data_IF_354157913143
#
_entry.id   IF_354157913143
#
_cell.length_a   1.000
_cell.length_b   1.000
_cell.length_c   1.000
_cell.angle_alpha   90.00
_cell.angle_beta   90.00
_cell.angle_gamma   90.00
#
_symmetry.space_group_name_H-M   'P 1'
#
loop_
_entity.id
_entity.type
_entity.pdbx_description
1 polymer ?
#
# COMPACT_ATOMS: atom_id res chain seq x y z
N UNK A 1 -13.61 -3.28 4.40
CA UNK A 1 -14.98 -2.87 5.24
C UNK A 1 -14.67 -1.29 5.95
N UNK A 2 -15.84 -0.49 5.56
CA UNK A 2 -15.82 0.99 6.71
C UNK A 2 -17.17 1.00 7.28
N UNK A 3 -16.61 1.27 8.47
CA UNK A 3 -17.52 0.88 9.66
C UNK A 3 -17.29 2.77 10.36
N UNK A 4 -18.52 2.92 10.74
CA UNK A 4 -18.64 4.20 11.69
C UNK A 4 -18.97 4.17 12.90
N UNK A 5 -18.42 3.91 13.99
CA UNK A 5 -19.23 3.65 15.40
C UNK A 5 -19.21 4.85 16.52
N UNK A 6 -19.64 4.86 17.56
CA UNK A 6 -19.86 5.43 18.96
C UNK A 6 -18.76 5.65 19.64
N UNK A 7 -18.09 3.99 18.93
CA UNK A 7 -16.89 3.64 20.17
C UNK A 7 -15.39 4.97 19.97
N UNK A 8 -14.75 5.36 21.04
CA UNK A 8 -13.45 6.11 21.21
C UNK A 8 -12.54 5.38 20.15
N UNK A 9 -12.02 6.39 19.72
CA UNK A 9 -10.48 5.84 18.60
C UNK A 9 -9.55 4.83 19.40
N UNK A 10 -9.29 5.40 20.87
CA UNK A 10 -8.06 4.23 21.21
C UNK A 10 -8.65 2.92 21.46
N UNK A 11 -10.31 2.66 21.85
CA UNK A 11 -10.73 1.75 22.15
C UNK A 11 -10.51 0.55 20.55
N UNK A 12 -11.15 1.61 19.38
CA UNK A 12 -11.24 0.95 17.91
C UNK A 12 -10.10 0.52 17.61
N UNK A 13 -8.76 1.23 17.88
CA UNK A 13 -6.79 1.01 17.47
C UNK A 13 -6.59 -0.28 18.57
N UNK A 14 -7.22 -0.16 19.91
CA UNK A 14 -6.54 -1.71 20.35
C UNK A 14 -6.98 -2.41 19.69
N UNK A 15 -8.63 -2.71 19.37
CA UNK A 15 -9.36 -3.73 18.91
C UNK A 15 -8.76 -4.08 17.78
N UNK A 16 -8.55 -3.30 16.87
CA UNK A 16 -8.34 -3.98 15.41
C UNK A 16 -7.12 -4.24 15.62
N UNK A 17 -5.44 -3.85 16.56
CA UNK A 17 -4.24 -4.34 16.42
C UNK A 17 -4.77 -5.59 17.26
N UNK A 18 -5.38 -5.95 18.64
CA UNK A 18 -5.58 -6.98 18.77
C UNK A 18 -6.34 -8.24 17.66
N UNK A 19 -7.18 -7.71 17.06
CA UNK A 19 -7.77 -8.53 16.10
C UNK A 19 -6.34 -9.02 14.80
N UNK A 20 -5.09 -8.29 15.07
CA UNK A 20 -4.05 -8.87 14.21
C UNK A 20 -4.44 -8.28 12.56
N UNK A 21 -5.34 -6.77 12.72
CA UNK A 21 -5.21 -6.74 10.84
C UNK A 21 -4.24 -5.86 10.84
N UNK A 22 -3.08 -6.21 9.82
CA UNK A 22 -2.04 -5.41 9.29
C UNK A 22 -2.39 -4.58 8.50
N UNK A 23 -3.63 -4.39 7.90
CA UNK A 23 -4.28 -3.14 6.66
C UNK A 23 -5.21 -2.35 7.26
N UNK A 24 -5.59 -1.19 7.71
CA UNK A 24 -7.04 -0.38 7.52
C UNK A 24 -6.22 0.99 8.38
N UNK A 25 -7.45 1.75 8.54
CA UNK A 25 -6.79 3.13 9.03
C UNK A 25 -8.39 3.57 10.17
N UNK A 26 -7.71 4.38 11.21
CA UNK A 26 -9.00 4.79 11.85
C UNK A 26 -8.90 6.11 12.21
N UNK A 27 -9.64 6.84 11.81
CA UNK A 27 -10.01 8.20 11.91
C UNK A 27 -10.23 8.69 13.29
N UNK A 28 -9.88 9.95 13.70
CA UNK A 28 -10.05 10.84 15.31
C UNK A 28 -11.55 10.40 15.24
N UNK A 29 -12.20 10.48 17.14
CA UNK A 29 -13.31 10.84 17.65
C UNK A 29 -13.50 11.69 17.55
N UNK A 30 -14.75 12.61 16.23
CA UNK A 30 -15.25 13.60 16.10
C UNK A 30 -15.77 14.00 17.75
N UNK A 31 -15.94 15.75 17.81
CA UNK A 31 -16.81 16.20 18.80
C UNK A 31 -18.31 15.79 19.45
N UNK A 32 -18.83 14.93 18.25
CA UNK A 32 -20.10 14.51 18.61
C UNK A 32 -20.08 12.82 18.87
N UNK A 33 -18.56 12.39 18.87
CA UNK A 33 -18.49 10.85 19.67
C UNK A 33 -18.48 9.90 18.42
N UNK A 34 -18.10 10.32 17.26
CA UNK A 34 -18.40 9.33 15.95
C UNK A 34 -16.78 8.56 15.83
N UNK A 35 -16.44 7.81 15.35
CA UNK A 35 -15.12 7.48 15.24
C UNK A 35 -15.21 6.68 13.64
N UNK A 36 -14.39 6.76 12.74
CA UNK A 36 -14.65 5.95 11.18
C UNK A 36 -13.54 5.20 11.62
N UNK A 37 -13.68 4.00 10.67
CA UNK A 37 -12.03 2.88 10.83
C UNK A 37 -12.68 2.17 9.27
N UNK A 38 -11.63 2.33 8.20
CA UNK A 38 -11.46 1.76 7.59
C UNK A 38 -10.60 -0.02 7.88
N UNK A 39 -11.43 -1.14 8.11
CA UNK A 39 -10.83 -2.29 8.06
C UNK A 39 -11.12 -2.93 7.16
N UNK A 40 -9.47 -3.20 6.88
CA UNK A 40 -8.77 -4.05 5.79
C UNK A 40 -8.82 -5.28 5.36
N UNK A 41 -9.65 -6.13 5.32
CA UNK A 41 -9.42 -7.80 5.49
C UNK A 41 -8.87 -8.20 4.27
N UNK A 42 -7.32 -8.22 4.85
CA UNK A 42 -5.90 -8.46 4.30
C UNK A 42 -6.44 -10.06 2.79
N UNK A 43 -6.68 -10.16 1.67
CA UNK A 43 -6.32 -10.58 0.56
C UNK A 43 -4.90 -10.98 0.89
N UNK A 44 -5.05 -11.91 1.92
CA UNK A 44 -3.50 -12.08 2.85
C UNK A 44 -3.08 -13.69 1.89
N UNK A 45 -2.45 -14.30 0.88
CA UNK A 45 -2.63 -14.86 -0.29
C UNK A 45 -3.40 -16.57 0.30
N UNK A 46 -3.76 -16.78 -0.63
CA UNK A 46 -5.10 -17.64 -0.43
C UNK A 46 -4.20 -19.15 -0.26
N UNK A 47 -4.17 -19.38 0.96
CA UNK A 47 -3.80 -20.93 1.11
C UNK A 47 -5.02 -21.75 2.13
N UNK A 48 -5.70 -20.97 3.18
CA UNK A 48 -6.91 -21.11 3.70
C UNK A 48 -7.79 -20.24 3.39
N UNK A 49 -8.85 -20.63 2.24
CA UNK A 49 -10.53 -20.00 2.01
C UNK A 49 -11.41 -20.37 3.43
N UNK A 50 -10.60 -20.47 4.20
CA UNK A 50 -11.58 -20.97 5.42
C UNK A 50 -12.12 -20.00 6.47
N UNK A 51 -11.35 -19.11 6.19
CA UNK A 51 -11.77 -17.90 7.28
C UNK A 51 -12.54 -16.56 6.32
N UNK A 52 -12.80 -16.64 5.14
CA UNK A 52 -13.74 -15.96 5.04
C UNK A 52 -15.21 -15.88 5.24
N UNK A 53 -15.94 -14.98 5.62
CA UNK A 53 -17.20 -15.26 5.71
C UNK A 53 -18.20 -15.43 4.51
N UNK A 54 -18.90 -16.63 4.78
CA UNK A 54 -19.70 -17.14 3.83
C UNK A 54 -20.75 -16.66 3.77
N UNK A 55 -21.69 -15.91 4.59
CA UNK A 55 -23.09 -15.09 4.74
C UNK A 55 -22.71 -13.65 5.22
N UNK A 56 -24.20 -13.13 5.09
CA UNK A 56 -23.98 -11.40 5.60
C UNK A 56 -24.33 -11.51 6.94
N UNK A 57 -24.58 -12.39 7.63
CA UNK A 57 -24.74 -13.16 8.93
C UNK A 57 -23.62 -13.00 9.38
N UNK A 58 -22.23 -13.67 8.99
CA UNK A 58 -21.20 -14.02 9.63
C UNK A 58 -20.26 -12.74 9.08
N UNK A 59 -20.75 -11.80 8.26
CA UNK A 59 -19.87 -10.67 8.35
C UNK A 59 -19.86 -10.33 8.94
N UNK A 60 -21.34 -9.79 9.47
CA UNK A 60 -22.16 -8.89 10.44
C UNK A 60 -21.51 -9.01 11.98
N UNK A 61 -21.52 -10.74 12.17
CA UNK A 61 -21.23 -10.89 13.48
C UNK A 61 -19.20 -10.84 13.86
N UNK A 62 -18.75 -10.98 12.72
CA UNK A 62 -17.22 -10.31 12.85
C UNK A 62 -17.28 -8.48 12.77
N UNK A 63 -18.02 -7.54 12.33
CA UNK A 63 -18.34 -6.56 12.57
C UNK A 63 -18.37 -6.25 14.43
N UNK A 64 -19.51 -7.15 14.37
CA UNK A 64 -19.86 -6.97 16.54
C UNK A 64 -18.67 -7.34 17.06
N UNK A 65 -17.84 -8.12 16.68
CA UNK A 65 -16.69 -8.51 17.59
C UNK A 65 -15.24 -7.98 17.63
N UNK A 66 -15.54 -6.35 16.54
CA UNK A 66 -14.61 -6.02 16.44
C UNK A 66 -15.03 -4.55 16.88
N UNK A 67 -16.46 -4.10 16.93
CA UNK A 67 -16.44 -3.20 17.15
C UNK A 67 -18.04 -3.09 18.34
N UNK A 68 -18.13 -3.07 19.51
CA UNK A 68 -19.45 -3.07 20.23
C UNK A 68 -20.54 -2.08 20.46
N UNK A 69 -20.37 -1.48 19.72
CA UNK A 69 -21.00 -0.09 20.17
C UNK A 69 -22.20 0.37 19.20
N UNK A 70 -22.93 1.40 18.99
CA UNK A 70 -24.16 1.68 17.97
C UNK A 70 -23.37 1.73 16.46
N UNK A 71 -23.50 1.46 15.76
CA UNK A 71 -22.57 1.42 14.01
C UNK A 71 -23.69 1.19 13.08
N UNK A 72 -22.33 1.78 11.92
CA UNK A 72 -23.36 1.72 10.58
C UNK A 72 -21.86 1.53 9.84
N UNK A 73 -22.02 0.75 9.15
CA UNK A 73 -21.14 -0.37 8.17
C UNK A 73 -21.37 -0.45 7.12
N UNK A 74 -20.36 -0.65 5.97
CA UNK A 74 -20.71 -1.24 4.46
C UNK A 74 -19.38 -1.88 4.34
N UNK A 75 -19.86 -3.07 3.53
CA UNK A 75 -18.89 -4.06 3.08
C UNK A 75 -18.71 -3.91 1.47
N UNK A 76 -17.40 -3.39 1.41
CA UNK A 76 -17.41 -2.71 -0.29
C UNK A 76 -17.96 -4.01 -1.52
N UNK A 77 -17.88 -2.99 -2.57
CA UNK A 77 -18.23 -4.12 -3.80
C UNK A 77 -16.96 -4.30 -4.52
N UNK A 78 -16.89 -5.73 -4.12
CA UNK A 78 -15.11 -6.09 -4.43
C UNK A 78 -14.83 -7.50 -3.08
N UNK A 79 -15.70 -6.94 -2.20
CA UNK A 79 -15.82 -8.10 -1.37
C UNK A 79 -16.00 -9.60 -1.45
N UNK A 80 -14.86 -10.34 -2.24
CA UNK A 80 -14.89 -11.76 -2.03
C UNK A 80 -14.94 -12.57 -1.06
N UNK A 81 -15.61 -11.69 0.30
CA UNK A 81 -16.34 -12.46 1.81
C UNK A 81 -18.11 -12.06 1.72
N UNK A 82 -18.35 -12.30 0.17
CA UNK A 82 -19.51 -11.57 0.18
C UNK A 82 -20.42 -12.87 -0.73
N UNK A 83 -21.61 -13.58 -0.10
CA UNK A 83 -22.29 -14.72 -1.39
C UNK A 83 -22.53 -14.08 -2.62
N UNK A 84 -22.24 -15.39 -3.90
CA UNK A 84 -22.51 -15.17 -5.03
C UNK A 84 -23.67 -14.02 -5.36
N UNK A 85 -23.74 -12.99 -5.91
CA UNK A 85 -24.61 -12.52 -6.73
C UNK A 85 -25.22 -11.06 -5.33
N UNK A 86 -24.51 -11.34 -4.54
CA UNK A 86 -24.84 -9.52 -3.49
C UNK A 86 -23.00 -9.28 -3.78
N UNK A 87 -23.02 -7.72 -3.57
CA UNK A 87 -21.33 -6.71 -4.21
C UNK A 87 -21.38 -6.42 -2.89
N UNK A 88 -22.40 -5.88 -2.57
CA UNK A 88 -21.92 -4.86 -1.00
C UNK A 88 -23.50 -5.08 -0.32
N UNK A 89 -22.85 -4.67 1.20
CA UNK A 89 -23.65 -5.21 1.84
C UNK A 89 -23.83 -3.25 2.92
N UNK A 90 -25.21 -2.92 3.09
CA UNK A 90 -25.19 -1.99 4.43
C UNK A 90 -25.84 -1.91 5.55
N UNK A 91 -25.43 -1.98 6.51
CA UNK A 91 -25.95 -2.28 7.29
C UNK A 91 -25.91 -1.30 8.62
N UNK A 92 -27.00 -0.96 9.78
CA UNK A 92 -26.94 -0.05 10.78
C UNK A 92 -28.06 -0.91 12.14
N UNK A 93 -27.29 -0.20 13.03
CA UNK A 93 -27.69 -0.49 14.75
C UNK A 93 -27.72 0.24 15.54
N UNK A 94 -29.01 0.95 15.83
CA UNK A 94 -29.12 1.94 16.82
C UNK A 94 -28.50 1.67 18.29
N UNK A 95 -27.97 0.41 19.00
CA UNK A 95 -27.59 -0.08 19.89
C UNK A 95 -26.91 -1.62 20.11
N UNK A 96 -26.66 -1.72 21.20
CA UNK A 96 -25.56 -2.42 21.03
C UNK A 96 -26.25 -4.32 20.94
N UNK A 97 -27.58 -4.12 21.12
CA UNK A 97 -28.70 -5.32 21.44
C UNK A 97 -29.76 -5.43 20.52
N UNK A 98 -30.03 -4.17 19.22
CA UNK A 98 -30.80 -4.47 18.34
C UNK A 98 -30.10 -4.88 17.75
N UNK A 99 -31.21 -5.89 16.68
CA UNK A 99 -30.66 -6.30 15.08
C UNK A 99 -30.64 -5.19 14.15
N UNK A 100 -29.32 -5.59 13.29
CA UNK A 100 -29.05 -4.71 12.26
C UNK A 100 -29.77 -4.52 11.19
N UNK A 101 -30.20 -3.59 10.93
CA UNK A 101 -31.34 -3.02 9.78
C UNK A 101 -30.08 -3.30 8.17
N UNK A 102 -30.59 -3.85 7.46
CA UNK A 102 -29.49 -4.20 6.91
C UNK A 102 -30.70 -4.42 5.15
N UNK A 103 -29.48 -3.84 4.18
CA UNK A 103 -29.91 -3.13 2.50
C UNK A 103 -28.90 -4.15 2.05
N UNK A 104 -28.92 -4.54 0.78
CA UNK A 104 -28.27 -5.32 0.52
C UNK A 104 -28.34 -4.82 -1.19
N UNK A 105 -26.65 -4.89 -2.15
CA UNK A 105 -26.65 -4.31 -3.54
C UNK A 105 -26.65 -5.56 -4.30
N UNK A 106 -27.47 -5.30 -5.52
CA UNK A 106 -27.43 -6.65 -6.07
C UNK A 106 -27.55 -6.46 -7.63
N UNK A 107 -26.76 -7.18 -8.70
CA UNK A 107 -26.12 -7.29 -9.90
C UNK A 107 -27.76 -6.52 -10.87
N UNK A 108 -27.47 -5.75 -11.42
CA UNK A 108 -29.03 -5.29 -12.05
C UNK A 108 -29.45 -6.71 -13.30
N UNK A 109 -28.02 -7.25 -13.67
CA UNK A 109 -28.63 -8.32 -14.34
C UNK A 109 -27.70 -9.79 -13.89
N UNK A 110 -28.78 -10.67 -13.42
CA UNK A 110 -28.61 -11.88 -12.84
C UNK A 110 -27.10 -12.64 -13.80
N UNK A 111 -26.34 -13.33 -13.21
CA UNK A 111 -25.09 -13.92 -13.89
C UNK A 111 -24.20 -12.98 -15.07
N UNK A 112 -24.16 -11.83 -14.81
CA UNK A 112 -23.14 -10.58 -14.92
C UNK A 112 -22.13 -10.64 -14.19
N UNK A 113 -20.95 -10.90 -14.30
CA UNK A 113 -19.82 -10.93 -13.40
C UNK A 113 -19.21 -9.22 -13.46
N UNK A 114 -19.51 -8.40 -14.03
CA UNK A 114 -18.69 -6.62 -14.40
C UNK A 114 -20.02 -5.80 -14.21
N UNK A 115 -19.71 -5.66 -12.87
CA UNK A 115 -19.39 -3.87 -12.40
C UNK A 115 -20.05 -2.72 -12.52
N UNK A 116 -20.93 -1.85 -13.35
CA UNK A 116 -21.01 -1.23 -13.82
C UNK A 116 -22.23 -0.77 -13.08
N UNK A 117 -23.52 -1.56 -13.14
CA UNK A 117 -24.64 -1.38 -12.93
C UNK A 117 -25.80 -1.99 -12.09
N UNK A 118 -25.30 -1.61 -10.76
CA UNK A 118 -25.79 -2.04 -9.42
C UNK A 118 -27.30 -1.37 -8.87
N UNK A 119 -28.79 -2.33 -8.54
CA UNK A 119 -29.79 -2.31 -7.76
C UNK A 119 -29.75 -2.12 -6.39
N UNK A 120 -29.93 -1.33 -5.68
CA UNK A 120 -30.40 -1.62 -4.06
C UNK A 120 -31.45 -2.60 -4.17
N UNK A 121 -31.33 -3.71 -3.43
CA UNK A 121 -32.67 -4.14 -2.76
C UNK A 121 -32.76 -4.77 -1.19
N UNK A 122 -34.03 -3.97 -0.99
CA UNK A 122 -34.49 -4.05 0.27
C UNK A 122 -34.95 -2.36 0.39
N UNK A 123 -35.62 -2.01 1.22
CA UNK A 123 -36.18 -0.99 1.75
C UNK A 123 -34.95 0.26 2.33
N UNK A 124 -34.30 1.48 1.68
CA UNK A 124 -33.45 2.07 2.65
C UNK A 124 -34.30 3.05 3.28
N UNK A 125 -35.16 2.94 3.66
CA UNK A 125 -36.13 3.71 4.39
C UNK A 125 -35.74 3.50 6.05
N UNK A 126 -35.73 2.24 5.84
CA UNK A 126 -35.89 1.43 7.56
C UNK A 126 -34.01 1.82 8.05
N UNK A 127 -33.01 1.34 6.92
CA UNK A 127 -31.06 2.00 7.33
C UNK A 127 -31.70 3.99 8.04
N UNK A 128 -32.29 4.33 6.37
CA UNK A 128 -32.42 6.14 6.95
C UNK A 128 -32.70 6.15 8.65
N UNK A 129 -33.64 5.57 8.87
CA UNK A 129 -34.95 5.50 9.99
C UNK A 129 -34.19 4.97 10.95
N UNK A 130 -33.09 4.01 11.27
CA UNK A 130 -31.79 3.58 11.90
C UNK A 130 -31.08 4.26 12.19
N UNK A 131 -30.24 5.09 11.33
CA UNK A 131 -29.38 5.71 11.23
C UNK A 131 -29.62 7.66 11.86
N UNK A 132 -30.54 7.70 11.26
CA UNK A 132 -31.68 9.03 11.80
C UNK A 132 -31.76 9.11 13.25
N UNK A 133 -32.09 7.70 14.10
CA UNK A 133 -32.14 7.33 15.41
C UNK A 133 -30.67 7.26 16.40
N UNK A 134 -29.37 6.78 15.04
CA UNK A 134 -28.10 6.70 15.79
C UNK A 134 -27.69 8.28 15.87
N UNK A 135 -27.74 9.29 15.02
CA UNK A 135 -27.24 10.40 14.63
C UNK A 135 -28.28 11.96 14.96
N UNK A 136 -29.57 11.71 15.64
CA UNK A 136 -30.35 12.15 16.19
C UNK A 136 -31.13 13.11 15.30
N UNK A 137 -31.09 12.48 14.05
CA UNK A 137 -32.12 13.51 12.86
C UNK A 137 -33.16 13.69 12.58
N UNK A 138 -34.34 14.55 12.61
CA UNK A 138 -35.12 14.67 12.42
C UNK A 138 -36.06 14.70 11.46
N UNK A 139 -35.29 14.81 10.19
CA UNK A 139 -35.50 15.15 8.96
C UNK A 139 -34.85 14.20 7.73
N UNK A 140 -34.94 13.24 7.00
CA UNK A 140 -34.83 12.33 6.24
C UNK A 140 -35.38 11.91 5.29
N UNK A 141 -36.91 12.73 5.37
CA UNK A 141 -37.90 12.30 4.40
C UNK A 141 -37.65 12.63 2.43
N UNK A 142 -36.33 12.69 1.92
CA UNK A 142 -35.95 12.50 0.52
C UNK A 142 -35.23 11.64 1.03
N UNK A 143 -34.67 11.71 1.78
CA UNK A 143 -33.22 10.98 1.58
C UNK A 143 -33.41 8.84 1.03
N UNK A 144 -34.66 8.74 0.91
CA UNK A 144 -34.55 6.94 0.52
C UNK A 144 -34.63 7.15 -0.75
N UNK A 145 -35.31 8.28 -1.61
CA UNK A 145 -35.49 8.51 -2.54
C UNK A 145 -33.75 8.55 -3.50
N UNK A 146 -33.18 9.44 -2.87
CA UNK A 146 -31.80 9.84 -2.96
C UNK A 146 -30.65 8.47 -3.17
N UNK A 147 -30.97 7.50 -1.57
CA UNK A 147 -30.29 5.93 -2.13
C UNK A 147 -30.70 5.15 -3.05
N UNK A 148 -31.69 5.21 -3.44
CA UNK A 148 -32.23 4.30 -4.70
C UNK A 148 -32.05 4.92 -5.88
N UNK A 149 -31.28 5.91 -6.09
CA UNK A 149 -30.89 6.73 -7.29
C UNK A 149 -29.55 6.52 -7.51
N UNK A 150 -28.65 6.04 -6.50
CA UNK A 150 -27.71 5.37 -6.55
C UNK A 150 -27.29 4.37 -7.51
N UNK A 151 -26.24 4.23 -8.57
CA UNK A 151 -25.91 3.43 -9.14
C UNK A 151 -25.12 2.65 -9.00
N UNK A 152 -23.78 3.29 -7.99
CA UNK A 152 -22.71 2.49 -7.37
C UNK A 152 -22.97 2.36 -5.83
N UNK A 153 -22.36 1.13 -4.94
CA UNK A 153 -22.38 0.95 -3.37
C UNK A 153 -21.46 2.19 -3.12
N UNK A 154 -20.38 2.68 -4.00
CA UNK A 154 -19.64 3.09 -3.10
C UNK A 154 -19.70 4.85 -3.01
N UNK A 155 -20.90 5.40 -3.60
CA UNK A 155 -21.39 6.37 -3.60
C UNK A 155 -22.37 6.51 -2.29
N UNK A 156 -22.26 5.40 -1.53
CA UNK A 156 -23.22 5.23 -0.46
C UNK A 156 -22.94 6.19 1.10
N UNK A 157 -21.34 5.96 1.19
CA UNK A 157 -20.41 6.52 2.34
C UNK A 157 -20.97 8.44 2.18
N UNK A 158 -20.44 8.42 1.53
CA UNK A 158 -20.78 9.96 0.81
C UNK A 158 -22.14 10.88 0.99
N UNK A 159 -23.07 9.64 0.35
CA UNK A 159 -24.62 10.25 0.44
C UNK A 159 -25.09 9.91 2.20
N UNK A 160 -24.72 9.06 2.42
CA UNK A 160 -24.58 9.32 4.42
C UNK A 160 -24.27 10.59 5.25
N UNK A 161 -22.70 10.92 4.93
CA UNK A 161 -22.10 11.92 5.19
C UNK A 161 -23.11 12.92 4.89
N UNK A 162 -23.53 13.08 3.61
CA UNK A 162 -24.52 14.29 3.33
C UNK A 162 -25.81 14.42 3.61
N UNK A 163 -26.50 12.83 4.16
CA UNK A 163 -27.73 13.05 4.75
C UNK A 163 -27.70 13.12 6.09
N UNK A 164 -26.46 12.30 7.01
CA UNK A 164 -26.86 12.07 8.10
C UNK A 164 -25.32 12.49 8.95
N UNK A 165 -25.07 13.47 8.06
CA UNK A 165 -23.57 13.95 9.20
C UNK A 165 -22.54 13.60 9.75
N UNK A 166 -22.26 12.14 8.81
CA UNK A 166 -21.37 11.69 9.52
C UNK A 166 -20.18 11.58 9.22
N UNK A 167 -18.85 11.31 10.53
CA UNK A 167 -17.33 11.99 10.52
C UNK A 167 -17.22 12.06 8.98
N UNK A 168 -16.27 12.39 8.60
CA UNK A 168 -15.67 12.44 7.22
C UNK A 168 -15.00 10.91 7.39
N UNK A 169 -15.23 10.09 6.14
CA UNK A 169 -14.77 8.81 5.95
C UNK A 169 -13.63 8.66 5.07
N UNK A 170 -12.85 9.54 4.31
CA UNK A 170 -12.01 9.52 3.93
C UNK A 170 -10.88 10.20 4.49
N UNK A 171 -10.08 9.84 4.70
CA UNK A 171 -8.79 10.71 4.94
C UNK A 171 -8.54 11.66 3.95
N UNK A 172 -8.07 12.86 3.99
CA UNK A 172 -8.22 14.13 3.34
C UNK A 172 -6.43 13.91 2.77
N UNK A 173 -6.58 14.29 1.66
CA UNK A 173 -5.88 14.01 0.42
C UNK A 173 -4.76 14.81 0.82
N UNK A 174 -3.59 14.54 0.80
CA UNK A 174 -2.02 14.98 0.83
C UNK A 174 -1.69 16.65 0.07
N UNK A 175 -1.74 17.35 0.73
CA UNK A 175 -1.52 18.86 0.53
C UNK A 175 0.09 19.07 -0.52
N UNK A 176 0.44 17.90 -0.26
CA UNK A 176 2.07 17.75 -0.39
C UNK A 176 2.45 16.68 -0.18
N UNK A 177 2.73 15.92 -1.46
CA UNK A 177 3.86 14.65 -1.49
C UNK A 177 5.41 14.72 -1.74
N UNK A 178 6.14 14.44 -0.99
CA UNK A 178 7.60 14.64 -1.07
C UNK A 178 8.63 13.38 -0.64
N UNK A 179 9.62 13.44 -1.73
CA UNK A 179 10.34 12.42 -1.44
C UNK A 179 11.62 13.27 -1.68
N UNK A 180 12.57 12.39 -0.37
CA UNK A 180 14.15 12.95 -0.36
C UNK A 180 14.44 11.67 -0.57
N UNK A 181 15.51 11.70 -1.43
CA UNK A 181 16.31 10.38 -2.01
C UNK A 181 17.88 10.44 -2.33
N UNK A 182 18.70 9.87 -1.13
CA UNK A 182 19.61 9.59 -0.85
C UNK A 182 19.95 9.14 -1.78
N UNK A 183 20.63 9.32 -3.38
CA UNK A 183 21.14 8.31 -4.06
C UNK A 183 21.37 9.09 -5.68
N UNK A 184 22.26 8.27 -6.59
CA UNK A 184 22.63 9.66 -8.02
C UNK A 184 22.12 10.23 -8.47
N UNK A 185 22.11 11.51 -8.38
CA UNK A 185 20.72 12.44 -8.95
C UNK A 185 20.68 12.13 -10.24
N UNK A 186 21.52 12.07 -11.19
CA UNK A 186 21.55 11.66 -12.67
C UNK A 186 20.20 10.36 -12.71
N UNK A 187 20.75 9.37 -11.97
CA UNK A 187 18.93 8.40 -11.95
C UNK A 187 18.39 8.41 -11.09
N UNK A 188 18.18 9.64 -10.31
CA UNK A 188 16.65 10.11 -10.12
C UNK A 188 16.18 10.92 -10.83
N UNK A 189 16.73 11.96 -11.55
CA UNK A 189 16.11 12.98 -12.63
C UNK A 189 15.50 11.46 -14.13
N UNK A 190 16.36 10.31 -14.30
CA UNK A 190 16.10 9.43 -15.25
C UNK A 190 14.79 8.84 -14.88
N UNK A 191 14.85 8.08 -13.70
CA UNK A 191 13.35 7.33 -13.20
C UNK A 191 12.17 8.98 -13.27
N UNK A 192 12.17 10.01 -12.59
CA UNK A 192 11.11 10.71 -12.85
C UNK A 192 10.91 11.11 -14.28
N UNK A 193 11.50 11.40 -15.01
CA UNK A 193 11.45 11.93 -16.46
C UNK A 193 10.69 10.78 -17.30
N UNK A 194 10.50 9.80 -16.76
CA UNK A 194 9.72 8.39 -16.88
C UNK A 194 8.07 8.31 -16.61
N UNK A 195 8.18 9.03 -15.03
CA UNK A 195 7.17 9.28 -14.45
C UNK A 195 6.27 10.27 -14.27
N UNK A 196 6.22 11.31 -15.28
CA UNK A 196 5.16 12.49 -15.19
C UNK A 196 5.80 13.56 -15.21
N UNK A 197 5.12 14.68 -14.90
CA UNK A 197 5.60 15.92 -14.95
C UNK A 197 5.78 15.82 -13.14
N UNK A 198 7.12 15.83 -13.18
CA UNK A 198 7.70 16.69 -11.57
C UNK A 198 8.97 17.92 -11.50
N UNK A 199 9.25 18.05 -10.19
CA UNK A 199 10.36 19.06 -10.16
C UNK A 199 11.33 18.53 -9.25
N UNK A 200 12.32 18.45 -9.68
CA UNK A 200 13.52 17.98 -9.00
C UNK A 200 14.49 18.80 -8.28
N UNK A 201 14.98 19.42 -7.18
CA UNK A 201 16.29 19.87 -6.87
C UNK A 201 16.98 19.04 -6.15
N UNK A 202 18.39 18.64 -6.96
CA UNK A 202 19.13 18.49 -6.45
C UNK A 202 20.01 19.03 -5.72
N UNK A 203 20.45 18.87 -4.28
CA UNK A 203 21.26 19.89 -3.14
C UNK A 203 22.33 18.98 -3.61
N UNK A 204 22.82 17.86 -3.79
CA UNK A 204 24.17 17.72 -3.84
C UNK A 204 24.37 17.14 -4.56
N UNK A 205 25.68 16.13 -4.77
CA UNK A 205 25.62 15.06 -5.98
C UNK A 205 24.85 13.50 -5.77
N UNK A 206 24.46 13.08 -4.09
CA UNK A 206 23.85 12.14 -3.66
C UNK A 206 22.38 12.23 -2.84
N UNK A 207 22.15 13.69 -2.59
CA UNK A 207 20.43 14.33 -2.46
C UNK A 207 19.87 15.06 -3.14
N UNK A 208 18.89 14.23 -3.46
CA UNK A 208 17.67 14.77 -4.30
C UNK A 208 16.35 14.69 -3.90
N UNK A 209 15.67 16.22 -3.37
CA UNK A 209 14.53 16.77 -3.45
C UNK A 209 13.51 16.50 -4.64
N UNK A 210 12.22 15.56 -4.52
CA UNK A 210 11.47 15.74 -5.50
C UNK A 210 9.96 15.61 -5.28
N UNK A 211 9.37 15.85 -6.07
CA UNK A 211 7.58 16.12 -6.04
C UNK A 211 6.41 16.19 -7.25
N UNK A 212 5.90 15.54 -7.43
CA UNK A 212 5.07 15.28 -8.54
C UNK A 212 3.86 16.78 -8.76
N UNK A 213 3.98 16.74 -10.04
CA UNK A 213 2.49 17.34 -10.35
C UNK A 213 0.74 16.52 -9.91
N UNK A 214 0.06 16.44 -8.39
CA UNK A 214 -0.79 16.43 -8.63
C UNK A 214 -2.13 16.67 -8.94
N UNK A 215 -2.76 16.71 -9.97
CA UNK A 215 -4.04 17.64 -9.90
C UNK A 215 -5.04 17.65 -8.69
N UNK A 216 -5.83 18.50 -8.82
CA UNK A 216 -6.88 18.76 -8.07
C UNK A 216 -7.49 16.56 -7.53
N UNK A 217 -7.40 16.57 -6.78
CA UNK A 217 -8.82 15.43 -6.46
C UNK A 217 -9.92 15.54 -7.25
N UNK A 218 -10.28 14.44 -8.01
CA UNK A 218 -11.54 15.08 -8.81
C UNK A 218 -12.82 14.47 -7.95
N UNK A 219 -14.12 15.49 -7.90
CA UNK A 219 -14.84 15.24 -7.52
C UNK A 219 -15.31 13.97 -7.73
N UNK A 220 -15.87 12.80 -7.00
CA UNK A 220 -16.46 11.47 -7.07
C UNK A 220 -17.70 11.98 -7.54
N UNK A 221 -18.14 11.72 -9.18
CA UNK A 221 -19.41 11.69 -9.55
C UNK A 221 -19.13 13.02 -10.29
N UNK A 222 -17.79 13.20 -10.57
CA UNK A 222 -17.49 14.33 -11.56
C UNK A 222 -17.40 13.82 -12.82
N UNK A 223 -18.23 13.88 -14.10
CA UNK A 223 -18.36 13.72 -15.43
C UNK A 223 -17.33 13.83 -16.43
N UNK A 224 -16.01 14.58 -15.72
CA UNK A 224 -15.13 14.90 -16.80
C UNK A 224 -14.12 13.57 -17.01
N UNK A 225 -14.19 12.53 -17.56
CA UNK A 225 -12.90 11.47 -17.83
C UNK A 225 -11.82 12.31 -17.69
N UNK A 226 -11.33 13.41 -18.75
CA UNK A 226 -10.69 13.71 -18.80
C UNK A 226 -9.57 14.08 -17.17
N UNK A 227 -10.35 14.65 -17.01
CA UNK A 227 -9.85 14.85 -15.46
C UNK A 227 -9.23 13.57 -14.45
N UNK A 228 -9.90 12.89 -14.42
CA UNK A 228 -10.51 11.32 -13.65
C UNK A 228 -8.53 10.74 -14.38
N UNK A 229 -8.70 10.68 -15.59
CA UNK A 229 -7.60 10.31 -16.26
C UNK A 229 -6.23 10.81 -16.01
N UNK A 230 -5.87 12.15 -16.11
CA UNK A 230 -4.88 13.31 -16.13
C UNK A 230 -4.34 12.96 -14.48
N UNK A 231 -5.68 12.78 -13.68
CA UNK A 231 -5.23 12.22 -12.14
C UNK A 231 -4.88 11.42 -11.64
N UNK A 232 -5.30 9.97 -12.66
CA UNK A 232 -5.04 8.42 -12.20
C UNK A 232 -3.31 7.83 -12.84
N UNK A 233 -3.12 9.28 -14.50
CA UNK A 233 -1.72 9.43 -14.89
C UNK A 233 -0.66 9.59 -13.68
N UNK A 234 -1.16 10.74 -13.54
CA UNK A 234 -0.11 11.48 -12.88
C UNK A 234 0.23 11.00 -10.87
N UNK A 235 -0.30 10.23 -10.42
CA UNK A 235 -0.31 9.04 -9.77
C UNK A 235 0.46 7.44 -9.89
N UNK A 236 0.12 7.25 -11.07
CA UNK A 236 0.56 6.04 -11.46
C UNK A 236 2.31 6.18 -12.18
N UNK A 237 2.34 7.33 -12.57
CA UNK A 237 3.19 8.35 -12.84
C UNK A 237 4.61 8.06 -11.64
N UNK A 238 3.91 8.77 -10.37
CA UNK A 238 4.39 9.33 -9.42
C UNK A 238 4.51 7.90 -8.59
N UNK A 239 3.99 7.09 -8.46
CA UNK A 239 4.32 5.01 -8.01
C UNK A 239 5.07 4.73 -9.06
N UNK A 240 5.66 4.59 -9.91
CA UNK A 240 6.34 4.17 -11.21
C UNK A 240 7.75 5.21 -10.97
N UNK A 241 8.03 5.90 -10.59
CA UNK A 241 9.16 6.53 -10.51
C UNK A 241 9.76 6.12 -8.78
N UNK A 242 8.54 6.23 -8.12
CA UNK A 242 9.21 5.65 -6.71
C UNK A 242 9.47 4.28 -6.41
N UNK A 243 8.88 3.68 -7.13
CA UNK A 243 9.30 2.37 -7.53
C UNK A 243 10.47 1.83 -8.26
N UNK A 244 10.18 2.45 -8.99
CA UNK A 244 11.83 2.61 -9.94
C UNK A 244 13.11 2.91 -9.01
N UNK A 245 12.86 4.13 -8.42
CA UNK A 245 14.12 4.61 -7.76
C UNK A 245 14.31 3.36 -6.23
N UNK A 246 13.16 2.95 -5.71
CA UNK A 246 13.16 2.12 -4.54
C UNK A 246 13.84 1.01 -5.10
N UNK A 247 13.52 0.42 -6.36
CA UNK A 247 14.18 -0.55 -6.76
C UNK A 247 15.56 -1.08 -6.98
N UNK A 248 16.38 0.56 -7.20
CA UNK A 248 17.18 0.91 -7.61
C UNK A 248 18.61 1.67 -6.78
N UNK A 249 18.12 0.99 -5.28
CA UNK A 249 18.70 1.83 -4.03
C UNK A 249 19.70 0.71 -3.93
N UNK A 250 20.88 0.96 -3.57
CA UNK A 250 22.27 0.60 -2.99
C UNK A 250 22.20 0.50 -1.36
N UNK A 251 23.07 0.07 -0.82
CA UNK A 251 23.68 -0.50 0.35
C UNK A 251 24.21 1.66 0.79
N UNK A 252 23.50 1.93 1.74
CA UNK A 252 24.17 3.08 1.95
C UNK A 252 23.01 3.82 1.67
N UNK A 253 21.95 3.80 0.38
CA UNK A 253 20.66 4.73 0.08
C UNK A 253 19.73 4.47 0.29
N UNK A 254 18.64 5.62 0.34
CA UNK A 254 17.46 5.30 1.27
C UNK A 254 16.40 6.62 -0.07
N UNK A 255 15.17 6.02 0.17
CA UNK A 255 14.27 7.41 0.06
C UNK A 255 13.29 7.08 1.07
N UNK A 256 13.24 8.53 1.35
CA UNK A 256 11.89 9.08 2.77
C UNK A 256 10.55 9.95 1.72
N UNK A 257 9.48 9.13 2.01
CA UNK A 257 8.68 9.88 1.90
C UNK A 257 8.13 11.08 2.69
N UNK A 258 7.50 12.13 2.44
CA UNK A 258 7.05 12.98 3.03
C UNK A 258 5.44 12.63 2.79
N UNK A 259 4.78 13.24 3.17
CA UNK A 259 3.25 13.33 2.83
C UNK A 259 2.26 13.79 3.85
N UNK A 260 2.34 15.43 3.55
CA UNK A 260 1.07 16.11 4.39
C UNK A 260 0.02 16.45 4.41
N UNK A 261 -1.07 16.07 5.14
CA UNK A 261 -2.06 16.52 5.32
C UNK A 261 -2.86 17.59 6.41
N UNK A 262 -2.86 18.91 6.17
CA UNK A 262 -3.38 19.76 7.19
C UNK A 262 -1.90 19.78 8.07
N UNK A 263 -2.10 19.52 9.33
CA UNK A 263 -1.29 19.80 10.35
C UNK A 263 -0.86 18.06 10.32
N UNK A 264 -1.10 16.86 9.82
CA UNK A 264 -0.43 15.65 9.81
C UNK A 264 0.78 15.59 8.51
N UNK A 265 1.33 14.46 9.08
CA UNK A 265 2.72 13.94 8.33
C UNK A 265 3.06 12.57 8.20
N UNK A 266 2.45 11.84 7.28
CA UNK A 266 3.09 9.97 7.47
C UNK A 266 4.30 10.32 6.80
N UNK A 267 5.18 9.42 6.95
CA UNK A 267 6.59 8.93 6.43
C UNK A 267 6.57 7.84 6.04
N UNK A 268 6.71 7.61 4.85
CA UNK A 268 8.15 6.28 4.45
C UNK A 268 9.28 5.98 4.30
N UNK A 269 9.85 5.32 4.94
CA UNK A 269 11.27 4.95 4.52
C UNK A 269 11.71 3.93 3.87
N UNK A 270 12.31 3.66 2.95
CA UNK A 270 12.80 2.49 1.84
C UNK A 270 13.74 2.18 1.51
N UNK A 271 14.64 1.04 2.08
CA UNK A 271 16.05 0.94 1.49
C UNK A 271 16.50 -0.35 1.30
N UNK A 272 17.41 -0.50 0.94
CA UNK A 272 17.30 -1.70 -0.34
C UNK A 272 17.20 -3.12 0.58
N UNK A 273 16.02 -3.78 -0.16
CA UNK A 273 16.24 -4.95 0.33
C UNK A 273 15.46 -5.31 1.58
N UNK A 274 14.47 -4.06 2.18
CA UNK A 274 14.02 -4.35 3.41
C UNK A 274 12.24 -3.94 2.87
N UNK A 275 11.80 -4.73 3.65
CA UNK A 275 9.85 -3.81 3.69
C UNK A 275 10.26 -2.13 3.84
N UNK A 276 9.03 -2.08 3.81
CA UNK A 276 8.88 -0.36 3.89
C UNK A 276 8.79 -0.24 5.54
N UNK A 277 9.48 0.40 5.86
CA UNK A 277 8.99 1.43 7.04
C UNK A 277 7.86 2.79 7.26
N UNK A 278 7.05 2.56 8.09
CA UNK A 278 6.32 3.62 8.01
C UNK A 278 6.07 4.67 9.63
N UNK A 279 5.79 5.68 9.54
CA UNK A 279 5.04 6.11 10.50
C UNK A 279 4.19 7.34 10.01
N UNK A 280 3.57 8.20 11.36
CA UNK A 280 3.15 9.36 11.20
C UNK A 280 3.17 10.16 12.38
N UNK A 281 3.59 11.66 12.16
CA UNK A 281 3.41 12.56 13.15
C UNK A 281 2.25 13.62 12.95
N UNK A 282 1.26 13.72 14.51
CA UNK A 282 0.39 14.86 14.30
C UNK A 282 -1.01 14.26 13.11
N UNK A 283 -0.58 12.64 13.22
CA UNK A 283 -1.85 12.71 12.15
C UNK A 283 -3.26 12.28 12.58
N UNK A 284 -4.00 12.87 12.49
CA UNK A 284 -5.59 12.44 13.00
C UNK A 284 -6.14 11.35 13.01
N UNK A 285 -5.39 10.35 11.91
CA UNK A 285 -5.77 8.78 11.17
C UNK A 285 -4.39 8.47 12.44
N UNK A 286 -5.06 7.34 12.54
CA UNK A 286 -4.20 5.95 12.98
C UNK A 286 -3.84 4.82 12.10
N UNK A 287 -2.76 4.66 11.16
CA UNK A 287 -2.65 3.53 10.20
C UNK A 287 -2.26 2.24 11.28
N UNK A 288 -3.13 1.33 11.09
CA UNK A 288 -3.28 0.11 11.76
C UNK A 288 -1.72 -0.78 10.86
N UNK A 289 -0.77 -0.46 10.15
CA UNK A 289 0.05 -1.10 9.61
C UNK A 289 1.50 -1.80 10.30
N UNK A 290 1.46 -2.76 10.76
CA UNK A 290 2.67 -3.66 11.40
C UNK A 290 3.86 -3.17 10.86
N UNK A 291 3.93 -2.75 9.77
CA UNK A 291 5.88 -1.91 9.63
C UNK A 291 6.68 -1.46 10.35
N UNK A 292 5.58 -0.46 11.13
CA UNK A 292 6.22 0.33 12.38
C UNK A 292 7.67 1.11 12.14
N UNK A 293 8.13 2.19 12.92
CA UNK A 293 9.06 2.75 13.08
C UNK A 293 10.58 1.91 13.60
N UNK A 294 10.47 1.00 13.72
CA UNK A 294 11.90 -0.14 13.90
C UNK A 294 12.46 0.03 13.00
N UNK A 295 13.79 -0.19 13.29
CA UNK A 295 14.80 0.07 12.19
C UNK A 295 15.41 1.29 11.27
N UNK A 296 14.11 2.14 11.59
CA UNK A 296 14.14 3.35 11.21
C UNK A 296 15.11 4.44 11.25
N UNK A 297 15.64 3.99 12.57
CA UNK A 297 16.46 5.24 13.00
C UNK A 297 18.18 4.42 12.61
N UNK A 298 18.71 3.32 12.43
CA UNK A 298 19.53 2.72 12.29
C UNK A 298 19.95 3.13 10.18
N UNK A 299 18.84 3.22 9.41
CA UNK A 299 18.75 3.17 7.92
C UNK A 299 18.55 4.48 8.06
N UNK A 300 18.38 5.29 8.98
CA UNK A 300 18.69 7.04 8.53
C UNK A 300 20.23 6.98 8.60
N UNK A 301 20.72 6.90 10.04
CA UNK A 301 22.12 6.81 10.46
C UNK A 301 23.15 6.17 9.30
N UNK A 302 22.95 5.23 8.69
CA UNK A 302 23.76 4.85 7.86
C UNK A 302 23.54 5.82 6.24
N UNK A 303 22.47 5.92 6.18
CA UNK A 303 22.13 6.95 5.06
C UNK A 303 23.21 8.00 4.66
N UNK A 304 23.01 9.32 5.90
CA UNK A 304 22.98 10.31 6.48
C UNK A 304 23.99 10.79 7.18
N UNK A 305 24.42 9.77 7.60
CA UNK A 305 25.53 9.65 9.16
C UNK A 305 24.84 9.83 10.47
N UNK A 306 25.98 10.17 11.52
CA UNK A 306 25.60 10.39 12.57
C UNK A 306 24.70 12.00 12.56
N UNK A 307 23.48 11.73 13.41
CA UNK A 307 22.40 12.91 13.61
C UNK A 307 23.13 13.63 14.60
N UNK A 308 22.76 14.79 14.72
CA UNK A 308 23.25 16.11 15.84
C UNK A 308 22.53 15.94 17.07
N UNK A 309 21.50 14.96 17.43
CA UNK A 309 21.17 14.76 18.86
C UNK A 309 20.45 12.94 18.27
N UNK A 310 21.27 12.11 18.48
CA UNK A 310 20.61 10.91 18.55
C UNK A 310 19.66 10.11 19.49
N UNK A 311 19.49 11.05 20.55
CA UNK A 311 18.16 10.93 21.56
C UNK A 311 16.90 11.60 20.81
N UNK A 312 17.08 12.66 20.73
CA UNK A 312 16.39 13.15 20.05
C UNK A 312 15.12 12.88 19.00
N UNK A 313 16.31 12.34 18.00
CA UNK A 313 15.93 11.38 16.73
C UNK A 313 14.78 10.17 16.68
N UNK A 314 15.45 9.32 17.37
CA UNK A 314 14.62 8.18 18.44
C UNK A 314 12.89 8.62 18.71
N UNK A 315 13.25 9.68 19.60
CA UNK A 315 12.05 9.80 20.07
C UNK A 315 11.14 10.96 19.05
N UNK A 316 11.89 11.48 18.19
CA UNK A 316 11.17 11.64 17.07
C UNK A 316 10.58 10.69 15.86
N UNK A 317 11.17 10.03 15.78
CA UNK A 317 10.41 8.63 14.90
C UNK A 317 9.34 7.59 15.66
N UNK A 318 9.88 7.16 17.08
CA UNK A 318 8.70 6.98 18.16
C UNK A 318 7.35 7.56 18.27
N UNK A 319 7.29 9.01 17.92
CA UNK A 319 6.27 9.29 18.79
C UNK A 319 5.16 9.94 17.72
N UNK A 320 4.11 9.46 17.94
CA UNK A 320 2.91 10.23 16.90
C UNK A 320 2.33 11.15 17.08
N UNK A 321 2.86 12.06 18.07
CA UNK A 321 2.49 13.68 18.30
C UNK A 321 3.98 14.33 18.39
N UNK A 322 4.53 15.84 17.86
CA UNK A 322 5.41 16.13 18.54
C UNK A 322 5.17 17.86 18.42
N UNK A 323 6.18 18.60 19.56
CA UNK A 323 5.69 20.08 19.66
C UNK A 323 6.58 20.39 18.28
N UNK A 324 6.02 21.31 17.86
CA UNK A 324 6.18 21.82 16.25
C UNK A 324 6.19 21.22 15.12
N UNK A 325 7.08 21.68 13.94
CA UNK A 325 6.96 20.99 12.87
C UNK A 325 7.87 19.47 12.68
N UNK A 326 7.84 18.60 12.79
CA UNK A 326 8.31 17.45 12.69
C UNK A 326 9.15 16.71 11.59
N UNK A 327 8.74 17.72 10.49
CA UNK A 327 9.95 18.13 8.91
C UNK A 327 10.87 18.93 9.54
N UNK A 328 10.93 19.92 10.05
CA UNK A 328 11.63 20.58 10.18
C UNK A 328 12.67 20.32 11.23
N UNK A 329 12.07 19.65 12.48
CA UNK A 329 12.99 18.57 13.10
C UNK A 329 13.67 17.44 12.41
N UNK A 330 13.09 16.61 11.21
CA UNK A 330 13.99 16.05 11.06
C UNK A 330 14.82 16.21 10.23
N UNK A 331 14.57 17.20 9.46
CA UNK A 331 15.63 18.22 8.73
C UNK A 331 16.84 19.06 9.24
N UNK A 332 16.29 19.15 10.30
CA UNK A 332 17.44 19.78 11.41
C UNK A 332 18.44 18.57 11.79
N UNK A 333 17.87 17.67 12.64
CA UNK A 333 18.78 16.43 13.27
C UNK A 333 19.50 15.74 12.36
N UNK A 334 19.10 15.57 10.89
CA UNK A 334 19.82 14.79 10.09
C UNK A 334 20.64 15.18 8.95
N UNK A 335 20.26 16.93 8.97
CA UNK A 335 21.25 18.16 8.47
C UNK A 335 20.83 18.22 7.47
N UNK A 336 19.51 17.53 6.85
CA UNK A 336 19.05 17.99 5.62
C UNK A 336 18.81 19.28 5.06
N UNK A 337 18.60 19.19 3.38
CA UNK A 337 18.52 20.21 2.90
C UNK A 337 17.33 20.99 3.29
N UNK A 338 17.29 22.28 2.93
CA UNK A 338 16.04 23.47 3.12
C UNK A 338 15.15 23.25 1.97
N UNK A 339 15.60 22.56 0.87
CA UNK A 339 14.40 22.32 0.44
C UNK A 339 13.41 21.30 0.23
N UNK A 340 13.69 20.12 1.10
CA UNK A 340 13.06 19.22 1.59
C UNK A 340 11.29 20.07 2.58
N UNK A 341 11.91 20.69 3.43
CA UNK A 341 10.99 21.81 4.69
C UNK A 341 10.47 22.59 3.48
N UNK A 342 11.03 23.31 2.59
CA UNK A 342 10.23 24.16 1.44
C UNK A 342 9.30 23.29 0.55
N UNK A 343 9.46 22.07 0.33
CA UNK A 343 8.86 21.01 -1.00
C UNK A 343 7.17 20.82 -0.33
N UNK A 344 7.54 20.98 1.36
CA UNK A 344 6.35 20.34 2.17
C UNK A 344 5.73 21.16 2.53
N UNK A 345 6.12 22.36 2.87
CA UNK A 345 5.22 23.35 3.67
C UNK A 345 4.41 24.43 2.34
N UNK A 346 5.85 24.68 1.39
CA UNK A 346 4.92 25.71 -0.06
C UNK A 346 5.55 25.04 -1.44
N UNK A 347 5.04 24.44 -2.00
CA UNK A 347 5.20 23.41 -2.60
C UNK A 347 5.38 24.30 -3.85
N UNK A 348 4.49 25.87 -4.11
CA UNK A 348 4.72 26.35 -4.79
C UNK A 348 6.02 27.17 -5.29
N UNK A 349 6.58 27.75 -4.11
CA UNK A 349 7.79 28.18 -3.78
C UNK A 349 8.88 27.37 -4.22
N UNK A 350 8.79 25.78 -3.66
CA UNK A 350 9.74 24.92 -4.05
C UNK A 350 9.72 24.71 -6.25
N UNK A 351 8.87 24.64 -6.52
CA UNK A 351 8.89 24.58 -7.53
C UNK A 351 9.41 25.43 -8.77
N UNK A 352 9.31 26.96 -8.38
CA UNK A 352 10.28 28.04 -8.92
C UNK A 352 11.67 27.68 -8.78
N UNK A 353 11.69 27.32 -7.68
CA UNK A 353 13.36 27.28 -7.16
C UNK A 353 14.00 25.45 -7.95
N UNK A 354 13.21 24.72 -8.37
CA UNK A 354 13.11 23.59 -8.62
C UNK A 354 13.23 23.48 -10.36
N UNK A 355 13.93 22.34 -10.91
CA UNK A 355 14.00 21.67 -12.32
C UNK A 355 12.83 21.00 -12.77
N UNK A 356 11.89 22.03 -13.37
CA UNK A 356 10.27 21.08 -13.64
C UNK A 356 11.16 19.92 -14.87
N UNK A 357 10.89 18.95 -14.60
CA UNK A 357 10.99 17.43 -15.46
C UNK A 357 10.33 17.50 -16.22
N UNK A 358 10.21 17.71 -17.78
CA UNK A 358 8.88 17.25 -18.81
C UNK A 358 8.82 16.06 -18.81
N UNK A 359 7.83 14.91 -18.98
CA UNK A 359 7.32 13.80 -18.70
C UNK A 359 7.46 13.16 -20.75
N UNK A 360 8.61 12.36 -20.36
CA UNK A 360 9.00 11.54 -21.66
C UNK A 360 8.17 10.79 -22.00
N UNK A 361 6.76 9.90 -20.88
CA UNK A 361 6.18 9.49 -21.10
C UNK A 361 6.76 8.09 -21.10
N UNK A 362 5.70 6.45 -20.63
CA UNK A 362 6.29 5.15 -20.78
C UNK A 362 7.36 4.81 -21.96
N UNK A 363 7.07 5.55 -23.22
CA UNK A 363 7.61 4.40 -24.03
C UNK A 363 8.58 5.30 -25.27
N UNK A 364 8.55 6.74 -24.69
CA UNK A 364 9.62 7.83 -25.34
C UNK A 364 11.26 7.61 -25.18
N UNK A 365 12.07 7.52 -25.79
CA UNK A 365 13.37 6.65 -26.11
C UNK A 365 14.42 7.75 -25.05
N UNK A 366 14.95 7.12 -24.13
CA UNK A 366 15.68 8.05 -23.35
C UNK A 366 16.92 8.29 -24.20
N UNK A 367 17.28 9.35 -23.46
CA UNK A 367 18.82 9.81 -23.98
C UNK A 367 20.12 8.69 -23.76
N UNK A 368 20.79 8.50 -24.53
CA UNK A 368 21.73 7.65 -24.03
C UNK A 368 22.67 7.69 -22.37
N UNK A 369 22.61 9.08 -21.85
CA UNK A 369 23.19 9.42 -20.55
C UNK A 369 21.63 8.85 -19.49
N UNK A 370 21.06 9.18 -19.62
CA UNK A 370 20.28 8.58 -18.99
C UNK A 370 19.34 7.14 -18.94
N UNK A 371 19.63 6.47 -19.98
CA UNK A 371 19.22 4.63 -20.36
C UNK A 371 20.83 4.71 -19.52
N UNK A 372 22.03 5.16 -19.13
CA UNK A 372 23.09 4.56 -18.73
C UNK A 372 22.84 4.92 -16.91
N UNK A 373 22.40 5.53 -16.96
CA UNK A 373 21.60 6.23 -15.58
C UNK A 373 20.99 4.76 -14.64
N UNK A 374 20.18 4.63 -15.08
CA UNK A 374 18.67 3.17 -14.95
C UNK A 374 19.54 2.05 -15.17
N UNK A 375 20.52 1.76 -16.14
CA UNK A 375 21.41 0.37 -16.29
C UNK A 375 22.59 0.58 -15.41
N UNK A 376 22.88 1.53 -15.11
CA UNK A 376 24.03 1.24 -13.65
C UNK A 376 22.99 0.90 -12.38
N UNK A 377 22.09 1.14 -12.49
CA UNK A 377 21.33 0.98 -11.18
C UNK A 377 20.20 -0.26 -11.69
N UNK A 378 20.29 -1.16 -12.72
CA UNK A 378 19.91 -2.06 -12.97
C UNK A 378 20.10 -2.90 -11.58
N UNK A 379 19.38 -4.14 -11.32
CA UNK A 379 19.50 -5.25 -10.23
C UNK A 379 20.91 -6.12 -10.87
N UNK A 380 22.15 -6.04 -10.31
CA UNK A 380 23.46 -6.95 -11.24
C UNK A 380 23.07 -8.25 -9.83
N UNK A 381 23.71 -8.59 -10.58
CA UNK A 381 23.73 -10.47 -10.02
C UNK A 381 25.26 -10.26 -9.39
N UNK A 382 25.25 -10.34 -7.96
CA UNK A 382 26.36 -10.26 -7.26
C UNK A 382 27.21 -11.15 -8.32
N UNK A 383 28.77 -11.19 -8.12
CA UNK A 383 29.65 -12.23 -9.04
C UNK A 383 29.58 -13.59 -8.28
N UNK A 384 29.63 -13.89 -6.92
CA UNK A 384 29.78 -15.15 -6.07
C UNK A 384 28.25 -15.53 -5.86
N UNK A 385 27.09 -15.13 -5.84
CA UNK A 385 25.68 -15.79 -5.99
C UNK A 385 25.74 -16.53 -7.84
N UNK A 386 26.31 -15.94 -8.61
CA UNK A 386 26.15 -16.27 -10.09
C UNK A 386 26.98 -17.92 -9.83
N UNK A 387 28.27 -17.80 -9.84
CA UNK A 387 29.10 -19.12 -9.21
C UNK A 387 28.09 -19.84 -8.56
N UNK A 388 27.92 -19.77 -7.69
CA UNK A 388 26.87 -20.63 -6.34
C UNK A 388 25.83 -21.29 -7.37
N UNK A 389 25.11 -20.39 -7.93
CA UNK A 389 23.79 -21.21 -8.73
C UNK A 389 24.43 -22.18 -9.97
N UNK A 390 25.81 -21.87 -10.47
CA UNK A 390 25.88 -22.54 -11.53
C UNK A 390 26.81 -23.95 -10.59
N UNK A 391 27.13 -23.68 -9.68
CA UNK A 391 27.74 -24.81 -8.95
C UNK A 391 26.39 -25.73 -8.32
N UNK A 392 25.44 -25.48 -8.06
CA UNK A 392 23.87 -26.12 -7.75
C UNK A 392 23.52 -26.28 -8.93
N UNK A 393 23.67 -25.74 -10.20
CA UNK A 393 23.03 -26.53 -11.63
C UNK A 393 24.34 -27.78 -11.95
N UNK A 394 25.52 -27.41 -12.08
CA UNK A 394 26.76 -28.83 -11.70
C UNK A 394 26.86 -29.56 -11.04
N UNK A 395 26.43 -29.46 -9.80
CA UNK A 395 26.34 -30.59 -9.22
C UNK A 395 24.78 -31.04 -8.79
N UNK A 396 24.10 -30.51 -9.26
CA UNK A 396 22.70 -31.21 -9.32
C UNK A 396 22.50 -31.96 -11.08
N UNK A 397 23.40 -31.87 -11.67
CA UNK A 397 23.41 -31.93 -13.09
C UNK A 397 24.35 -33.64 -12.81
N UNK A 398 25.30 -33.50 -12.41
CA UNK A 398 26.35 -34.78 -11.34
C UNK A 398 25.81 -35.52 -11.23
N UNK A 399 24.76 -35.05 -9.41
CA UNK A 399 23.87 -36.46 -8.94
C UNK A 399 22.82 -36.74 -9.94
N UNK A 400 22.03 -36.28 -10.27
CA UNK A 400 21.23 -36.74 -11.75
C UNK A 400 22.03 -37.73 -12.68
N UNK A 401 23.06 -37.32 -13.02
CA UNK A 401 24.17 -38.29 -13.44
C UNK A 401 24.34 -39.53 -12.89
N UNK A 402 24.77 -39.35 -12.15
CA UNK A 402 25.33 -40.13 -11.43
C UNK A 402 23.63 -41.54 -10.81
N UNK A 403 22.81 -40.77 -10.67
CA UNK A 403 21.41 -41.90 -10.78
C UNK A 403 21.13 -42.70 -11.67
N UNK A 404 21.29 -42.11 -12.55
CA UNK A 404 21.46 -42.64 -13.98
C UNK A 404 22.35 -43.60 -13.76
N UNK A 405 23.49 -43.41 -14.01
CA UNK A 405 23.99 -44.36 -13.96
C UNK A 405 24.46 -45.50 -13.23
N UNK A 406 23.60 -44.94 -11.62
CA UNK A 406 23.22 -46.34 -10.95
C UNK A 406 22.08 -47.26 -10.83
N UNK A 407 21.74 -46.56 -11.92
CA UNK A 407 19.85 -47.33 -12.57
C UNK A 407 20.57 -47.98 -13.83
N UNK A 408 21.17 -47.32 -14.86
CA UNK A 408 21.18 -47.95 -16.09
C UNK A 408 22.55 -49.47 -15.85
N UNK A 409 22.85 -49.40 -14.43
CA UNK A 409 24.27 -50.24 -14.66
C UNK A 409 23.80 -51.43 -12.81
N UNK A 410 22.58 -51.36 -12.57
CA UNK A 410 22.18 -52.01 -11.34
C UNK A 410 22.95 -51.88 -10.04
N UNK A 411 23.82 -50.53 -10.23
CA UNK A 411 24.96 -50.47 -9.39
C UNK A 411 26.25 -51.05 -9.48
N UNK A 412 26.34 -51.66 -10.34
CA UNK A 412 27.78 -52.45 -10.30
C UNK A 412 28.83 -51.84 -10.57
N UNK A 413 28.96 -50.70 -11.37
CA UNK A 413 29.92 -49.73 -11.37
C UNK A 413 30.05 -48.81 -10.27
N UNK A 414 29.14 -48.56 -9.08
CA UNK A 414 29.23 -47.81 -7.84
C UNK A 414 29.77 -48.61 -6.14
N UNK A 415 29.34 -49.84 -6.31
CA UNK A 415 29.61 -50.52 -5.73
C UNK A 415 28.76 -50.31 -4.39
N UNK A 416 27.80 -50.25 -4.90
CA UNK A 416 26.49 -49.20 -3.55
C UNK A 416 25.86 -50.78 -3.27
N UNK A 417 26.18 -51.06 -2.41
CA UNK A 417 24.99 -52.49 -1.32
C UNK A 417 24.08 -52.00 -0.61
N UNK A 418 23.64 -50.46 -1.17
CA UNK A 418 22.78 -49.78 -0.68
C UNK A 418 21.27 -50.70 -0.84
N UNK A 419 20.63 -50.73 0.42
CA UNK A 419 19.06 -51.17 0.33
C UNK A 419 18.23 -50.73 -0.70
N UNK A 420 17.13 -51.57 -1.24
CA UNK A 420 16.20 -51.22 -2.29
C UNK A 420 15.43 -49.41 -2.45
N UNK A 421 15.70 -48.59 -3.28
CA UNK A 421 15.28 -47.37 -3.09
C UNK A 421 16.43 -46.38 -3.32
N UNK A 422 17.28 -46.56 -3.06
CA UNK A 422 18.96 -45.78 -2.88
C UNK A 422 19.22 -44.59 -4.14
N UNK A 423 18.88 -44.99 -5.16
CA UNK A 423 18.67 -45.03 -6.64
C UNK A 423 17.74 -43.33 -6.47
N UNK A 424 16.67 -43.51 -6.21
CA UNK A 424 16.24 -42.62 -5.71
C UNK A 424 16.40 -41.08 -4.82
N UNK A 425 17.50 -41.14 -4.63
CA UNK A 425 18.49 -40.38 -3.61
C UNK A 425 18.89 -39.08 -4.44
N UNK A 426 19.94 -39.77 -5.45
CA UNK A 426 20.92 -38.37 -5.92
C UNK A 426 19.85 -38.23 -7.01
N UNK A 427 18.71 -38.77 -7.57
CA UNK A 427 17.99 -38.34 -8.50
C UNK A 427 17.13 -37.28 -8.31
N UNK A 428 16.54 -37.60 -6.54
CA UNK A 428 15.43 -36.68 -5.70
C UNK A 428 16.24 -34.81 -5.24
N UNK A 429 17.47 -35.66 -4.38
CA UNK A 429 18.42 -34.41 -4.37
C UNK A 429 19.36 -33.53 -5.51
N UNK A 430 19.60 -34.17 -6.61
CA UNK A 430 19.90 -33.67 -8.29
C UNK A 430 18.90 -32.34 -8.84
N UNK A 431 17.40 -33.34 -8.93
CA UNK A 431 16.51 -32.57 -9.26
C UNK A 431 15.99 -31.31 -8.58
N UNK A 432 16.23 -31.47 -7.15
CA UNK A 432 15.86 -30.20 -6.56
C UNK A 432 17.12 -29.06 -6.95
N UNK A 433 18.34 -29.37 -6.59
CA UNK A 433 19.44 -28.38 -6.83
C UNK A 433 19.31 -28.00 -8.44
N UNK A 434 19.06 -28.58 -8.93
CA UNK A 434 18.94 -27.98 -10.62
C UNK A 434 17.80 -27.26 -10.42
N UNK A 435 16.29 -27.42 -9.95
CA UNK A 435 15.22 -26.77 -9.90
C UNK A 435 15.84 -25.12 -8.85
N UNK A 436 16.66 -25.34 -7.96
CA UNK A 436 16.69 -24.14 -6.89
C UNK A 436 17.47 -23.11 -8.13
N UNK A 437 18.75 -24.01 -8.88
CA UNK A 437 19.75 -22.87 -9.45
C UNK A 437 18.83 -22.51 -10.75
N UNK A 438 18.01 -23.19 -11.35
CA UNK A 438 17.02 -22.46 -12.39
C UNK A 438 16.10 -21.46 -12.06
N UNK A 439 15.45 -21.84 -10.79
CA UNK A 439 14.49 -21.08 -10.58
C UNK A 439 15.28 -19.94 -9.80
N UNK A 440 16.09 -19.60 -9.01
CA UNK A 440 17.31 -18.26 -9.03
C UNK A 440 17.76 -18.03 -10.18
N UNK A 441 17.92 -18.37 -11.43
CA UNK A 441 18.81 -17.83 -13.00
C UNK A 441 17.73 -16.96 -13.21
N UNK A 442 16.71 -17.92 -13.24
CA UNK A 442 15.45 -17.45 -13.62
C UNK A 442 14.76 -15.79 -13.18
N UNK A 443 14.80 -15.71 -12.02
CA UNK A 443 14.29 -14.36 -11.13
C UNK A 443 14.96 -13.28 -11.57
N UNK A 444 16.25 -13.59 -11.45
CA UNK A 444 17.38 -12.15 -11.57
C UNK A 444 17.24 -12.33 -12.65
N UNK A 445 16.84 -12.69 -13.61
CA UNK A 445 16.59 -12.04 -15.29
C UNK A 445 15.51 -11.73 -15.33
N UNK A 446 14.21 -11.95 -14.98
CA UNK A 446 12.93 -11.70 -14.76
C UNK A 446 13.10 -10.42 -13.71
N UNK A 447 13.46 -9.86 -12.84
CA UNK A 447 13.78 -8.40 -11.97
C UNK A 447 14.68 -7.53 -13.08
N UNK A 448 15.59 -7.85 -13.54
CA UNK A 448 16.49 -6.89 -14.75
C UNK A 448 15.95 -6.69 -15.23
N UNK A 449 14.71 -7.55 -15.98
CA UNK A 449 14.04 -7.26 -17.34
C UNK A 449 12.77 -6.62 -16.90
N UNK A 450 12.37 -6.61 -15.82
CA UNK A 450 11.03 -5.71 -15.17
C UNK A 450 11.55 -4.10 -14.94
N UNK A 451 12.70 -4.41 -14.41
CA UNK A 451 13.20 -2.89 -13.99
C UNK A 451 13.56 -2.31 -15.28
N UNK A 452 14.21 -2.68 -16.61
CA UNK A 452 14.48 -2.02 -17.12
C UNK A 452 13.47 -1.72 -18.13
N UNK A 453 12.13 -2.42 -18.28
CA UNK A 453 11.06 -2.74 -18.82
C UNK A 453 9.85 -1.34 -18.61
N UNK A 454 10.17 -1.46 -16.73
CA UNK A 454 9.48 -0.25 -16.05
C UNK A 454 10.49 1.35 -16.27
N UNK A 455 11.67 0.52 -16.67
CA UNK A 455 12.57 1.81 -16.59
C UNK A 455 12.66 2.74 -17.72
#
# INVERSE_FOLDING_TARGET
MNVVTRSPHAQVVDRLRAADLEYGRVGPTDDRGWTFAEVDTEDGTATDAADAPTSAAEALARVDALVPAPWVVQLDAGSDLLPEGVSAILAARPDAVAPPVVVTWAPAQPGSSTDHTMRLDGDPGAVLAAVGALVGLRDATTAADRLRALEHPDDLLEAFAAVADLPATDSAAPDAVVQLVRADAAFVRAAVRRAGTAWVRATDERTVVWSAARPEVPRFGAADEAEQEAFRSALSGEFRARSTIERGLRAGEVVVSLERTGGGVAWTLSTPGRPWVFGSWNDTWTDLSTSGPEGAYEALVEAFGAPRDPGRLRALLASSTWPGDPVAELAYLLGLPAALVEAVEDPARFRHGAERVQPLGPTAPLTATEKAALVARAPRRGAGSAAWDVVLLVLGLALLGLGAAILATDGAVVGSDGPPGWDVVPWVAGGALVLTGWVRAGSARGERRRFLADA
#
